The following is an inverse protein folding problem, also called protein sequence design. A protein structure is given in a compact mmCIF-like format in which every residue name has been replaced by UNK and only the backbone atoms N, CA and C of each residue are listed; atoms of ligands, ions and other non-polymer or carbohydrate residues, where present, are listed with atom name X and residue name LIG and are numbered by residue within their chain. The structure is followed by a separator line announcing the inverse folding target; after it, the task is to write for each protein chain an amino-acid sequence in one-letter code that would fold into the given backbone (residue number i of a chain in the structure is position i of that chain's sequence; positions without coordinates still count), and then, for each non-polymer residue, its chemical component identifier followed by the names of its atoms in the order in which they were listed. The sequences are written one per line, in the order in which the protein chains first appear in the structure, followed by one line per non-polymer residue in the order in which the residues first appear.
data_IF_941716511181
#
_entry.id   IF_941716511181
#
_cell.length_a   1.000
_cell.length_b   1.000
_cell.length_c   1.000
_cell.angle_alpha   90.00
_cell.angle_beta   90.00
_cell.angle_gamma   90.00
#
_symmetry.space_group_name_H-M   'P 1'
#
loop_
_entity.id
_entity.type
_entity.pdbx_description
1 polymer ?
#
# COMPACT_ATOMS: atom_id res chain seq x y z
N UNK A 1 49.32 -3.74 -0.98
CA UNK A 1 48.98 -4.92 0.37
C UNK A 1 48.73 -3.99 1.02
N UNK A 2 47.43 -3.67 2.03
CA UNK A 2 46.64 -5.26 1.94
C UNK A 2 45.15 -4.86 2.31
N UNK A 3 43.82 -4.86 2.17
CA UNK A 3 42.93 -4.80 2.97
C UNK A 3 42.46 -4.41 4.37
N UNK A 4 41.36 -3.45 4.76
CA UNK A 4 40.81 -3.93 5.68
C UNK A 4 39.51 -2.98 5.17
N UNK A 5 38.67 -3.92 5.31
CA UNK A 5 36.57 -3.95 5.45
C UNK A 5 36.11 -2.99 6.25
N UNK A 6 35.10 -1.93 6.19
CA UNK A 6 34.03 -2.01 6.90
C UNK A 6 33.49 -1.06 8.38
N UNK A 7 32.71 -0.54 9.04
CA UNK A 7 30.86 -0.76 8.66
C UNK A 7 30.25 0.44 8.04
N UNK A 8 29.50 0.36 7.14
CA UNK A 8 27.73 0.69 6.79
C UNK A 8 26.88 0.49 8.00
N UNK A 9 26.70 1.24 8.85
CA UNK A 9 25.46 0.96 9.86
C UNK A 9 24.37 2.38 9.79
N UNK A 10 23.38 1.31 9.21
CA UNK A 10 22.32 1.55 8.83
C UNK A 10 21.63 2.06 10.08
N UNK A 11 21.74 3.31 10.38
CA UNK A 11 20.94 3.49 11.80
C UNK A 11 18.85 4.17 11.55
N UNK A 12 18.79 3.29 10.33
CA UNK A 12 17.09 3.90 9.99
C UNK A 12 16.09 3.99 11.43
N UNK A 13 16.96 3.28 12.49
CA UNK A 13 15.99 3.28 14.00
C UNK A 13 15.24 4.00 14.66
N UNK A 14 16.48 5.44 14.62
CA UNK A 14 15.82 6.39 15.62
C UNK A 14 14.56 7.48 14.62
N UNK A 15 14.80 7.72 13.69
CA UNK A 15 13.59 8.39 12.56
C UNK A 15 12.61 8.11 12.75
N UNK A 16 12.56 6.58 12.60
CA UNK A 16 11.20 5.49 12.47
C UNK A 16 10.95 5.52 14.10
N UNK A 17 11.84 5.35 15.19
CA UNK A 17 11.03 5.87 16.53
C UNK A 17 10.58 6.87 16.90
N UNK A 18 10.91 8.19 16.34
CA UNK A 18 10.12 9.51 16.85
C UNK A 18 9.23 9.76 15.79
N UNK A 19 8.82 8.61 14.72
CA UNK A 19 7.73 9.22 13.93
C UNK A 19 6.32 8.41 14.77
N UNK A 20 6.41 7.89 15.80
CA UNK A 20 5.91 7.05 16.70
C UNK A 20 5.05 7.59 17.90
N UNK A 21 5.77 9.00 18.04
CA UNK A 21 5.68 9.88 19.25
C UNK A 21 4.42 10.71 18.79
N UNK A 22 4.33 11.03 17.12
CA UNK A 22 3.02 12.25 16.82
C UNK A 22 1.90 11.35 17.08
N UNK A 23 0.95 11.61 17.20
CA UNK A 23 -0.43 11.10 17.21
C UNK A 23 -0.91 11.07 16.07
N UNK A 24 -0.71 11.87 15.15
CA UNK A 24 -1.41 11.67 13.98
C UNK A 24 -0.32 11.40 12.63
N UNK A 25 0.51 10.93 13.52
CA UNK A 25 1.47 9.85 12.21
C UNK A 25 1.01 8.58 12.69
N UNK A 26 0.85 8.03 13.90
CA UNK A 26 0.11 6.98 14.77
C UNK A 26 -0.72 6.40 14.05
N UNK A 27 -2.02 7.13 13.97
CA UNK A 27 -3.66 7.03 13.42
C UNK A 27 -3.67 7.28 11.92
N UNK A 28 -2.62 7.50 11.50
CA UNK A 28 -2.73 7.35 9.87
C UNK A 28 -2.23 5.93 9.34
N UNK A 29 -1.00 5.74 10.45
CA UNK A 29 -0.48 4.12 10.55
C UNK A 29 -1.28 3.32 11.01
N UNK A 30 -2.58 3.47 11.50
CA UNK A 30 -3.34 2.34 12.10
C UNK A 30 -4.82 2.21 11.26
N UNK A 31 -5.00 3.16 10.27
CA UNK A 31 -5.84 3.33 9.47
C UNK A 31 -5.80 1.77 7.77
N UNK A 32 -5.95 0.92 8.96
CA UNK A 32 -6.29 -0.16 7.36
C UNK A 32 -7.56 0.50 6.31
N UNK A 33 -6.46 0.86 5.49
CA UNK A 33 -7.86 1.20 4.23
C UNK A 33 -8.11 -0.02 3.58
N UNK A 34 -9.06 -0.10 3.85
CA UNK A 34 -10.00 -1.74 2.55
C UNK A 34 -9.64 -0.79 0.84
N UNK A 35 -9.91 -1.66 -0.03
CA UNK A 35 -9.96 -1.33 -1.45
C UNK A 35 -11.22 -2.12 -1.70
N UNK A 36 -11.97 -1.59 -2.89
CA UNK A 36 -13.44 -2.08 -3.65
C UNK A 36 -12.25 -2.53 -4.89
N UNK A 37 -12.82 -3.47 -5.17
CA UNK A 37 -12.87 -3.77 -7.07
C UNK A 37 -13.67 -4.04 -7.47
N UNK A 38 -13.62 -3.61 -8.77
CA UNK A 38 -14.25 -4.09 -10.02
C UNK A 38 -13.25 -4.88 -10.95
N UNK A 39 -13.74 -5.95 -12.39
CA UNK A 39 -12.72 -6.03 -13.12
C UNK A 39 -13.53 -6.20 -13.97
N UNK A 40 -12.99 -5.40 -15.25
CA UNK A 40 -13.95 -5.02 -16.45
C UNK A 40 -15.29 -4.03 -16.31
N UNK A 41 -15.40 -3.69 -15.49
CA UNK A 41 -16.64 -2.71 -15.01
C UNK A 41 -17.19 -3.57 -14.05
N UNK A 42 -17.10 -5.14 -14.01
CA UNK A 42 -17.93 -6.41 -12.85
C UNK A 42 -17.41 -6.02 -11.53
N UNK A 43 -17.87 -5.78 -10.35
CA UNK A 43 -17.56 -6.12 -8.78
C UNK A 43 -17.10 -7.35 -8.95
N UNK A 44 -15.66 -7.40 -8.43
CA UNK A 44 -15.31 -8.58 -8.06
C UNK A 44 -14.76 -8.72 -6.74
N UNK A 45 -15.33 -7.82 -5.73
CA UNK A 45 -15.74 -7.78 -4.38
C UNK A 45 -14.63 -6.48 -3.24
N UNK A 46 -14.43 -6.93 -2.33
CA UNK A 46 -13.77 -5.62 -1.37
C UNK A 46 -12.81 -6.55 -0.75
N UNK A 47 -11.50 -5.99 -0.38
CA UNK A 47 -10.40 -6.38 0.25
C UNK A 47 -10.07 -5.87 1.36
N UNK A 48 -9.70 -6.05 2.54
CA UNK A 48 -8.95 -5.65 3.34
C UNK A 48 -7.48 -4.85 3.33
N UNK A 49 -7.86 -4.82 2.43
CA UNK A 49 -5.70 -4.54 1.39
C UNK A 49 -5.39 -4.43 0.21
N UNK A 50 -5.03 -3.95 -0.44
CA UNK A 50 -4.28 -3.76 -1.83
C UNK A 50 -3.48 -4.87 -2.26
N UNK A 51 -2.81 -5.41 -1.01
CA UNK A 51 -1.88 -6.27 -1.02
C UNK A 51 -2.52 -7.53 -1.19
N UNK A 52 -4.32 -8.32 -0.23
CA UNK A 52 -4.53 -8.83 -0.64
C UNK A 52 -5.88 -9.06 -1.61
N UNK A 53 -6.28 -8.19 -1.85
CA UNK A 53 -6.25 -7.76 -3.46
C UNK A 53 -5.79 -8.25 -4.38
N UNK A 54 -4.39 -7.74 -4.32
CA UNK A 54 -3.37 -8.32 -5.70
C UNK A 54 -3.47 -9.80 -5.46
N UNK A 55 -3.04 -10.36 -4.14
CA UNK A 55 -2.76 -11.63 -4.34
C UNK A 55 -4.30 -12.87 -4.54
N UNK A 56 -4.83 -12.17 -4.03
CA UNK A 56 -6.24 -13.01 -4.71
C UNK A 56 -6.83 -12.86 -5.92
N UNK A 57 -6.76 -11.88 -6.60
CA UNK A 57 -6.89 -11.91 -7.89
C UNK A 57 -5.35 -12.15 -8.65
N UNK A 58 -4.43 -12.55 -8.42
CA UNK A 58 -3.64 -13.22 -9.36
C UNK A 58 -2.53 -12.43 -9.75
N UNK A 59 -2.35 -10.77 -9.09
CA UNK A 59 -1.58 -9.97 -10.00
C UNK A 59 -0.25 -9.79 -9.19
N UNK A 60 0.56 -8.77 -10.24
CA UNK A 60 1.99 -8.86 -9.89
C UNK A 60 2.00 -8.25 -8.24
N UNK A 61 1.93 -8.95 -7.29
CA UNK A 61 2.75 -8.80 -6.30
C UNK A 61 3.40 -7.83 -5.86
N UNK A 62 4.45 -7.73 -6.81
CA UNK A 62 5.80 -6.67 -6.75
C UNK A 62 5.59 -5.42 -6.82
N UNK A 63 3.95 -5.36 -8.01
CA UNK A 63 3.79 -3.61 -8.28
C UNK A 63 2.86 -3.18 -6.87
N UNK A 64 2.36 -4.12 -6.06
CA UNK A 64 0.87 -3.14 -5.04
C UNK A 64 1.52 -2.35 -4.28
N UNK A 65 3.18 -1.95 -4.39
CA UNK A 65 3.55 -1.08 -3.44
C UNK A 65 3.65 0.73 -3.88
N UNK A 66 4.11 0.49 -4.91
CA UNK A 66 4.08 1.75 -6.03
C UNK A 66 2.75 2.22 -6.59
N UNK A 67 1.83 1.04 -6.61
CA UNK A 67 0.49 1.04 -7.04
C UNK A 67 -0.43 1.81 -5.85
N UNK A 68 -0.13 1.24 -4.50
CA UNK A 68 -0.93 1.78 -3.03
C UNK A 68 -0.99 3.03 -3.19
N UNK A 69 0.64 3.51 -3.49
CA UNK A 69 0.82 5.34 -2.88
C UNK A 69 0.11 5.75 -3.80
N UNK A 70 0.32 5.68 -5.31
CA UNK A 70 -0.65 6.40 -6.63
C UNK A 70 -2.11 6.41 -5.97
N UNK A 71 -2.42 5.00 -5.56
CA UNK A 71 -4.30 4.99 -5.39
C UNK A 71 -4.82 5.64 -4.17
N UNK A 72 -3.58 5.88 -3.52
CA UNK A 72 -4.24 6.46 -1.88
C UNK A 72 -4.38 8.20 -1.84
N UNK A 73 -3.82 8.25 -3.33
CA UNK A 73 -3.47 9.96 -3.55
C UNK A 73 -5.28 9.93 -4.42
N UNK A 74 -4.84 9.06 -5.16
CA UNK A 74 -6.01 9.67 -6.37
C UNK A 74 -7.81 9.26 -5.97
N UNK A 75 -7.37 8.27 -4.87
CA UNK A 75 -9.00 7.66 -4.03
C UNK A 75 -9.10 6.70 -5.01
N UNK A 76 -8.95 6.39 -6.38
CA UNK A 76 -9.25 5.05 -7.15
C UNK A 76 -8.64 5.58 -8.18
N UNK A 77 -8.18 4.27 -8.90
CA UNK A 77 -6.70 4.06 -9.81
C UNK A 77 -7.12 2.58 -10.39
N UNK A 78 -7.10 2.29 -11.98
CA UNK A 78 -7.18 1.31 -12.89
C UNK A 78 -5.88 0.69 -12.47
N UNK A 79 -5.51 -0.42 -12.76
CA UNK A 79 -4.41 -1.60 -12.78
C UNK A 79 -4.93 -2.12 -14.02
N UNK A 80 -3.92 -2.08 -15.14
CA UNK A 80 -3.47 -2.97 -16.36
C UNK A 80 -3.05 -4.10 -16.35
N UNK A 81 -3.34 -5.66 -15.74
CA UNK A 81 -2.40 -6.66 -16.11
C UNK A 81 -2.12 -6.97 -17.67
N UNK A 82 -2.47 -6.57 -18.73
CA UNK A 82 -2.46 -7.03 -20.09
C UNK A 82 -3.60 -7.70 -20.62
N UNK A 83 -4.68 -8.38 -19.51
CA UNK A 83 -5.63 -8.90 -19.93
C UNK A 83 -6.93 -8.13 -19.67
N UNK A 84 -6.87 -7.99 -18.26
CA UNK A 84 -8.04 -7.04 -18.10
C UNK A 84 -7.57 -6.24 -16.75
N UNK A 85 -8.67 -4.72 -16.97
CA UNK A 85 -8.79 -3.74 -15.82
C UNK A 85 -9.48 -3.94 -14.90
N UNK A 86 -8.19 -3.97 -13.94
CA UNK A 86 -8.95 -3.97 -12.32
C UNK A 86 -9.16 -2.42 -12.21
N UNK A 87 -9.99 -1.86 -11.31
CA UNK A 87 -11.01 -0.36 -11.37
C UNK A 87 -10.77 -0.86 -9.68
N UNK A 88 -9.32 -0.09 -9.32
CA UNK A 88 -9.34 -0.07 -7.30
C UNK A 88 -9.86 1.24 -6.78
N UNK A 89 -10.74 1.15 -5.85
CA UNK A 89 -11.55 2.34 -5.15
C UNK A 89 -10.93 2.27 -3.87
N UNK A 90 -9.77 3.42 -3.07
CA UNK A 90 -9.83 3.21 -1.26
C UNK A 90 -11.52 3.18 -0.73
N UNK A 91 -11.59 1.98 0.22
CA UNK A 91 -12.61 1.81 1.21
C UNK A 91 -12.23 3.09 2.23
N UNK A 92 -12.21 4.27 2.34
CA UNK A 92 -11.47 5.46 3.17
C UNK A 92 -12.74 4.77 5.11
N UNK A 93 -11.92 4.32 5.79
CA UNK A 93 -12.48 3.84 6.79
C UNK A 93 -13.21 5.29 7.50
N UNK A 94 -14.97 5.13 7.74
CA UNK A 94 -15.73 6.08 8.18
C UNK A 94 -14.87 6.92 8.80
N UNK A 95 -15.11 8.08 8.83
CA UNK A 95 -14.53 9.52 9.91
C UNK A 95 -15.89 9.34 10.68
N UNK A 96 -15.51 8.51 11.61
CA UNK A 96 -16.83 8.84 12.98
C UNK A 96 -16.22 10.21 13.29
N UNK A 97 -16.81 11.41 12.76
CA UNK A 97 -16.83 12.77 13.18
C UNK A 97 -18.29 12.59 14.38
#
# INVERSE_FOLDING_TARGET
MTDHDKPKNFKISEGVRESWKDPTVREKRRQRNGVSVLRNGIPVGEYTSLYQAFKALGLPEKKHIPFRIKLKQAGSLSFNDGESIYAFTVIQPLKTS
#
